data_IF_976698426615
#
_entry.id   IF_976698426615
#
_cell.length_a   1.000
_cell.length_b   1.000
_cell.length_c   1.000
_cell.angle_alpha   90.00
_cell.angle_beta   90.00
_cell.angle_gamma   90.00
#
_symmetry.space_group_name_H-M   'P 1'
#
loop_
_entity.id
_entity.type
_entity.pdbx_description
1 polymer ?
#
# COMPACT_ATOMS: atom_id res chain seq x y z
N UNK A 1 12.44 1.16 -21.05
CA UNK A 1 12.18 -0.42 -21.29
C UNK A 1 11.27 -1.00 -19.51
N UNK A 2 11.84 -2.39 -19.34
CA UNK A 2 11.17 -2.92 -18.34
C UNK A 2 11.11 -1.92 -16.69
N UNK A 3 12.08 -1.27 -16.87
CA UNK A 3 12.75 -0.42 -15.59
C UNK A 3 11.77 0.67 -15.45
N UNK A 4 11.87 1.26 -16.58
CA UNK A 4 10.84 2.71 -16.10
C UNK A 4 9.35 2.22 -16.12
N UNK A 5 8.82 0.98 -17.08
CA UNK A 5 7.64 0.40 -16.80
C UNK A 5 7.16 0.28 -15.37
N UNK A 6 7.88 -0.60 -14.49
CA UNK A 6 8.29 -0.79 -13.30
C UNK A 6 7.77 0.58 -12.25
N UNK A 7 8.94 1.16 -12.31
CA UNK A 7 8.88 2.40 -11.97
C UNK A 7 7.88 3.50 -11.89
N UNK A 8 7.23 3.26 -13.04
CA UNK A 8 5.94 4.02 -13.18
C UNK A 8 4.93 3.17 -12.16
N UNK A 9 5.08 1.47 -12.77
CA UNK A 9 3.80 1.40 -11.04
C UNK A 9 4.03 1.26 -10.16
N UNK A 10 5.46 1.12 -9.32
CA UNK A 10 5.39 1.21 -7.92
C UNK A 10 5.01 2.54 -7.78
N UNK A 11 5.46 3.65 -8.80
CA UNK A 11 4.96 5.33 -8.13
C UNK A 11 3.39 4.92 -8.41
N UNK A 12 2.77 4.62 -9.00
CA UNK A 12 1.18 4.64 -9.02
C UNK A 12 0.66 4.52 -7.78
N UNK A 13 1.42 3.09 -7.05
CA UNK A 13 1.19 1.92 -6.44
C UNK A 13 1.22 2.76 -5.18
N UNK A 14 2.23 3.46 -4.73
CA UNK A 14 2.82 4.55 -3.35
C UNK A 14 1.92 5.50 -3.33
N UNK A 15 1.34 6.68 -4.74
CA UNK A 15 0.34 7.12 -4.99
C UNK A 15 -1.09 6.83 -4.02
N UNK A 16 -1.51 5.57 -4.53
CA UNK A 16 -2.81 5.15 -3.86
C UNK A 16 -2.60 5.03 -2.21
N UNK A 17 -1.41 4.49 -2.13
CA UNK A 17 -1.39 4.13 0.01
C UNK A 17 -1.59 5.77 0.33
N UNK A 18 -0.49 6.43 -0.33
CA UNK A 18 -0.80 8.09 0.04
C UNK A 18 -2.10 8.52 0.36
N UNK A 19 -2.80 8.32 -0.74
CA UNK A 19 -4.18 9.10 -1.09
C UNK A 19 -5.13 8.34 -0.08
N UNK A 20 -4.61 7.18 0.21
CA UNK A 20 -5.52 6.80 0.94
C UNK A 20 -5.27 6.88 2.52
N UNK A 21 -3.66 7.17 2.87
CA UNK A 21 -3.36 7.78 4.19
C UNK A 21 -4.18 9.07 4.78
N UNK A 22 -4.40 9.71 3.35
CA UNK A 22 -5.04 11.26 3.72
C UNK A 22 -6.44 11.34 3.92
N UNK A 23 -7.03 10.27 2.82
CA UNK A 23 -8.12 9.66 3.40
C UNK A 23 -9.01 9.23 4.48
N UNK A 24 -8.15 8.67 5.48
CA UNK A 24 -8.37 8.11 6.63
C UNK A 24 -8.07 8.96 7.66
N UNK A 25 -7.63 10.40 7.52
CA UNK A 25 -6.17 11.02 8.16
C UNK A 25 -7.38 11.79 10.04
N UNK A 26 -6.20 11.30 10.47
CA UNK A 26 -6.92 12.33 11.71
C UNK A 26 -6.39 13.48 11.69
N UNK A 27 -6.78 14.83 12.98
CA UNK A 27 -6.47 16.12 13.08
C UNK A 27 -5.16 16.05 12.63
N UNK A 28 -4.61 15.44 12.93
CA UNK A 28 -2.55 15.79 13.19
C UNK A 28 -1.99 14.75 12.68
N UNK A 29 -2.14 14.64 11.26
CA UNK A 29 -1.75 13.29 10.44
C UNK A 29 -0.31 13.41 10.38
N UNK A 30 0.36 12.04 10.27
CA UNK A 30 1.83 11.64 10.67
C UNK A 30 1.78 10.47 9.30
N UNK A 31 2.32 11.06 8.48
CA UNK A 31 2.55 9.67 7.32
C UNK A 31 4.18 9.34 7.26
N UNK A 32 4.66 8.35 8.02
CA UNK A 32 6.21 7.66 7.43
C UNK A 32 6.37 6.49 6.45
N UNK A 33 7.60 7.01 5.93
CA UNK A 33 7.58 5.80 4.96
C UNK A 33 9.24 5.38 5.38
N UNK A 34 9.24 4.34 5.26
CA UNK A 34 10.48 3.25 5.70
C UNK A 34 10.78 2.12 4.85
N UNK A 35 12.34 1.95 4.94
CA UNK A 35 12.98 0.35 4.03
C UNK A 35 13.27 -0.50 5.15
N UNK A 36 13.50 -1.64 4.88
CA UNK A 36 14.10 -2.61 5.53
C UNK A 36 14.35 -3.39 4.81
N UNK A 37 15.83 -4.39 5.13
CA UNK A 37 16.31 -5.37 4.05
C UNK A 37 16.01 -6.08 4.81
N UNK A 38 15.53 -7.34 4.66
CA UNK A 38 15.78 -9.11 4.99
C UNK A 38 16.08 -9.84 4.05
N UNK A 39 16.87 -10.95 4.58
CA UNK A 39 17.21 -11.91 3.70
C UNK A 39 17.38 -11.09 2.18
N UNK A 40 16.51 -11.79 1.48
CA UNK A 40 16.72 -11.64 0.05
C UNK A 40 15.46 -10.74 -0.50
N UNK A 41 15.18 -9.79 0.45
CA UNK A 41 14.00 -8.63 0.27
C UNK A 41 14.17 -7.89 0.73
N UNK A 42 13.79 -6.64 -0.05
CA UNK A 42 13.31 -5.62 0.62
C UNK A 42 12.19 -4.48 0.51
N UNK A 43 11.48 -4.41 1.95
CA UNK A 43 10.13 -4.28 2.33
C UNK A 43 10.24 -2.61 2.38
N UNK A 44 9.21 -2.27 1.82
CA UNK A 44 8.98 -0.61 1.75
C UNK A 44 7.73 -0.81 2.75
N UNK A 45 7.97 0.18 3.80
CA UNK A 45 6.44 0.61 4.65
C UNK A 45 5.91 1.74 4.36
N UNK A 46 4.92 1.96 4.29
CA UNK A 46 4.00 3.15 3.97
C UNK A 46 2.77 3.47 5.67
N UNK A 47 3.29 3.75 6.56
CA UNK A 47 2.58 3.69 7.98
C UNK A 47 1.65 5.26 7.68
N UNK A 48 0.75 5.18 8.70
CA UNK A 48 -0.04 6.60 8.78
C UNK A 48 -0.47 5.80 10.66
N UNK A 49 -1.10 7.08 11.16
CA UNK A 49 -1.84 7.53 12.46
C UNK A 49 -3.43 7.79 11.94
N UNK A 50 -3.71 7.38 11.33
CA UNK A 50 -5.13 7.47 10.81
C UNK A 50 -5.84 6.65 11.69
N UNK A 51 -7.17 6.44 11.29
CA UNK A 51 -8.33 6.00 11.98
C UNK A 51 -7.90 4.46 12.14
N UNK A 52 -7.48 3.79 11.28
CA UNK A 52 -6.89 2.26 10.87
C UNK A 52 -8.13 1.57 11.08
N UNK A 53 -8.39 0.74 10.57
CA UNK A 53 -9.16 -0.09 9.87
C UNK A 53 -9.77 -1.24 10.57
N UNK A 54 -10.90 -1.36 10.57
CA UNK A 54 -11.22 -2.27 11.93
C UNK A 54 -10.70 -3.44 11.46
N UNK A 55 -10.90 -4.46 12.25
CA UNK A 55 -10.05 -6.37 12.22
C UNK A 55 -11.13 -6.79 11.51
N UNK A 56 -12.39 -6.97 11.50
CA UNK A 56 -13.48 -7.43 10.34
C UNK A 56 -13.34 -7.11 9.03
N UNK A 57 -12.95 -6.10 9.00
CA UNK A 57 -12.61 -5.64 7.20
C UNK A 57 -11.19 -5.87 6.81
N UNK A 58 -10.16 -5.40 7.66
CA UNK A 58 -8.72 -5.91 7.07
C UNK A 58 -9.00 -7.07 5.94
N UNK A 59 -9.29 -8.22 6.58
CA UNK A 59 -9.14 -9.27 5.42
C UNK A 59 -9.49 -8.65 4.36
N UNK A 60 -10.64 -7.56 4.17
CA UNK A 60 -11.47 -7.19 2.62
C UNK A 60 -10.78 -6.25 2.11
N UNK A 61 -9.78 -5.32 2.62
CA UNK A 61 -9.59 -4.17 2.09
C UNK A 61 -8.83 -3.76 0.61
N UNK A 62 -8.35 -5.38 0.42
CA UNK A 62 -8.27 -5.45 -1.36
C UNK A 62 -9.00 -6.00 -2.41
N UNK A 63 -10.34 -5.82 -1.33
CA UNK A 63 -11.24 -6.63 -2.29
C UNK A 63 -11.90 -5.47 -3.50
N UNK A 64 -12.50 -5.30 -4.65
CA UNK A 64 -12.74 -4.61 -5.74
C UNK A 64 -14.49 -3.90 -5.31
N UNK A 65 -14.19 -2.31 -4.64
CA UNK A 65 -15.32 -2.06 -4.60
C UNK A 65 -15.60 -2.34 -2.63
N UNK A 66 -14.84 -2.54 -2.16
CA UNK A 66 -15.07 -2.41 -0.60
C UNK A 66 -14.31 -1.58 -0.02
N UNK A 67 -15.74 -0.66 0.60
CA UNK A 67 -14.94 0.43 1.17
C UNK A 67 -14.62 0.38 3.07
N UNK A 68 -15.27 -0.57 3.65
CA UNK A 68 -15.40 -0.76 4.66
C UNK A 68 -16.62 -0.03 5.81
N UNK A 69 -16.69 0.08 7.18
CA UNK A 69 -17.10 0.75 8.05
C UNK A 69 -16.59 2.13 8.03
N UNK A 70 -15.48 2.45 7.80
CA UNK A 70 -14.62 3.55 8.29
C UNK A 70 -15.13 4.81 6.90
N UNK A 71 -14.82 3.27 5.38
CA UNK A 71 -14.78 4.38 4.44
C UNK A 71 -16.51 4.49 3.48
N UNK A 72 -17.49 4.16 4.50
CA UNK A 72 -18.82 4.84 4.13
C UNK A 72 -19.12 5.84 5.24
N UNK A 73 -18.27 6.25 6.04
CA UNK A 73 -18.31 7.64 6.72
C UNK A 73 -17.83 8.78 5.96
N UNK A 74 -17.17 8.39 5.09
CA UNK A 74 -16.21 9.52 4.17
C UNK A 74 -16.70 8.87 2.55
N UNK A 75 -17.11 10.01 1.90
CA UNK A 75 -17.89 10.18 0.85
C UNK A 75 -16.73 10.40 -0.07
N UNK A 76 -17.61 10.07 -1.20
CA UNK A 76 -16.62 9.45 -2.50
C UNK A 76 -15.35 8.39 -2.06
N UNK A 77 -15.80 7.68 -1.16
CA UNK A 77 -14.80 6.22 -1.40
C UNK A 77 -15.09 5.21 -2.22
N UNK A 78 -14.44 4.76 -3.05
CA UNK A 78 -14.64 3.45 -4.50
C UNK A 78 -14.21 2.78 -4.14
N UNK A 79 -13.27 2.41 -3.17
CA UNK A 79 -12.72 0.99 -3.09
C UNK A 79 -11.97 0.57 -4.17
N UNK A 80 -11.54 1.37 -4.96
CA UNK A 80 -10.71 0.52 -6.11
C UNK A 80 -9.31 0.85 -6.20
N UNK A 81 -8.85 2.29 -5.31
CA UNK A 81 -7.71 2.54 -5.17
C UNK A 81 -6.46 0.96 -5.10
N UNK A 82 -7.53 0.66 -3.61
CA UNK A 82 -6.37 -0.44 -3.13
C UNK A 82 -6.64 -1.83 -4.00
N UNK A 83 -7.62 -2.43 -4.18
CA UNK A 83 -7.71 -3.08 -5.12
C UNK A 83 -6.83 -3.25 -6.59
N UNK A 84 -6.67 -1.82 -7.02
CA UNK A 84 -5.54 -1.86 -8.27
C UNK A 84 -4.20 -2.10 -7.70
N UNK A 85 -3.82 -1.57 -6.64
CA UNK A 85 -2.87 -1.59 -6.02
C UNK A 85 -2.40 -3.12 -5.87
N UNK A 86 -3.14 -4.29 -5.31
CA UNK A 86 -3.16 -5.65 -5.10
C UNK A 86 -3.36 -6.56 -6.35
N UNK A 87 -3.99 -5.73 -7.73
CA UNK A 87 -3.77 -6.15 -8.73
C UNK A 87 -2.32 -6.12 -9.42
N UNK A 88 -1.68 -4.83 -9.64
CA UNK A 88 -0.37 -4.44 -9.94
C UNK A 88 0.53 -5.14 -9.08
N UNK A 89 0.42 -5.12 -8.04
CA UNK A 89 1.30 -5.82 -7.05
C UNK A 89 1.80 -7.35 -7.68
N UNK A 90 0.43 -8.41 -7.46
CA UNK A 90 0.75 -9.45 -8.00
C UNK A 90 0.89 -9.80 -9.78
N UNK A 91 0.64 -8.79 -10.56
CA UNK A 91 1.73 -9.02 -12.01
C UNK A 91 2.91 -8.78 -11.61
N UNK A 92 3.60 -7.79 -10.53
CA UNK A 92 4.83 -7.18 -11.09
C UNK A 92 5.56 -8.38 -9.75
N UNK A 93 5.26 -8.87 -9.05
CA UNK A 93 5.94 -9.98 -8.46
C UNK A 93 5.89 -9.23 -7.01
N UNK A 94 5.41 -8.35 -6.13
CA UNK A 94 5.28 -7.49 -5.68
C UNK A 94 4.36 -8.17 -4.53
N UNK A 95 4.80 -8.47 -3.07
CA UNK A 95 3.94 -8.80 -2.20
C UNK A 95 3.05 -7.48 -1.31
N UNK A 96 2.19 -7.18 -1.19
CA UNK A 96 1.22 -6.89 -0.67
C UNK A 96 1.05 -7.22 0.52
N UNK A 97 1.32 -6.41 2.07
CA UNK A 97 0.24 -6.41 3.28
C UNK A 97 -0.07 -5.66 3.63
N UNK A 98 -1.01 -5.63 4.89
CA UNK A 98 -1.65 -4.39 5.73
C UNK A 98 -1.55 -5.01 6.98
N UNK A 99 -1.53 -3.94 7.97
CA UNK A 99 -1.63 -4.30 9.54
C UNK A 99 -2.20 -3.08 9.88
N UNK A 100 -3.37 -3.04 10.73
CA UNK A 100 -4.07 -1.82 11.17
C UNK A 100 -4.67 -1.53 13.05
N UNK A 101 -4.57 -0.62 13.53
CA UNK A 101 -4.97 -0.69 14.56
C UNK A 101 -5.59 0.44 15.11
N UNK A 102 -5.84 0.77 16.36
CA UNK A 102 -6.40 2.15 16.56
C UNK A 102 -5.63 3.06 16.30
N UNK A 103 -4.62 3.01 16.08
CA UNK A 103 -3.24 3.80 15.81
C UNK A 103 -2.75 4.57 14.49
N UNK A 104 -3.26 3.58 13.85
CA UNK A 104 -3.20 3.51 12.19
C UNK A 104 -2.86 2.74 11.66
N UNK A 105 -2.35 2.67 10.14
CA UNK A 105 -2.38 1.47 9.34
C UNK A 105 -1.11 1.45 8.85
N UNK A 106 -0.13 0.00 8.99
CA UNK A 106 0.60 0.17 7.78
C UNK A 106 0.61 -0.99 6.59
N UNK A 107 1.24 -0.65 5.30
CA UNK A 107 0.62 -1.31 4.48
C UNK A 107 2.15 -1.49 3.61
N UNK A 108 3.03 -2.30 3.67
CA UNK A 108 4.17 -3.07 3.50
C UNK A 108 3.97 -4.07 1.84
N UNK A 109 5.46 -3.25 1.09
CA UNK A 109 5.10 -3.84 -0.04
C UNK A 109 6.82 -4.60 -0.20
N UNK A 110 6.78 -5.85 -0.75
CA UNK A 110 8.11 -6.71 -0.66
C UNK A 110 8.61 -6.60 -2.17
N UNK A 111 9.77 -6.49 -2.29
CA UNK A 111 10.28 -6.53 -3.67
C UNK A 111 11.55 -7.67 -3.05
N UNK A 112 11.69 -8.53 -4.27
CA UNK A 112 12.82 -9.24 -4.28
C UNK A 112 14.23 -8.47 -4.53
N UNK A 113 15.37 -8.96 -4.26
CA UNK A 113 16.48 -8.21 -4.21
C UNK A 113 17.23 -8.26 -5.75
N UNK A 114 16.83 -9.56 -6.27
CA UNK A 114 17.49 -10.05 -7.57
C UNK A 114 16.99 -9.25 -8.49
N UNK A 115 15.44 -9.03 -8.25
CA UNK A 115 14.81 -7.81 -9.58
C UNK A 115 15.75 -6.99 -9.59
N UNK A 116 15.34 -6.07 -8.12
CA UNK A 116 16.01 -4.44 -8.10
C UNK A 116 17.46 -4.96 -8.81
N UNK A 117 18.21 -5.89 -8.65
CA UNK A 117 19.57 -5.91 -8.70
C UNK A 117 19.73 -6.15 -10.44
N UNK A 118 18.72 -6.71 -10.95
CA UNK A 118 18.64 -6.63 -12.63
C UNK A 118 18.65 -5.26 -12.95
N UNK A 119 17.87 -4.79 -12.47
CA UNK A 119 16.65 -3.86 -13.22
C UNK A 119 18.31 -2.52 -13.19
N UNK A 120 19.00 -2.18 -12.44
CA UNK A 120 20.07 -1.57 -12.35
C UNK A 120 20.93 -2.25 -13.40
N UNK A 121 21.38 -3.29 -13.74
CA UNK A 121 22.32 -3.74 -14.49
C UNK A 121 22.20 -3.29 -15.72
N UNK A 122 20.81 -3.62 -15.50
CA UNK A 122 20.05 -2.70 -17.67
C UNK A 122 19.88 -1.32 -17.86
#
# INVERSE_FOLDING_TARGET
DTVYSDEKWVRFILNQLIVNAVKYRTKQPVLRISTHKWQDQVVLVVEDNGIGIAASDLPRIFEKGFTGQNGRLIQQSTGIGLYLCKRLCEKLGIGITAESSEHGTAISLSFHINCLIHEVQN
#
